data_IF_489541407638
#
_entry.id   IF_489541407638
#
_cell.length_a   1.000
_cell.length_b   1.000
_cell.length_c   1.000
_cell.angle_alpha   90.00
_cell.angle_beta   90.00
_cell.angle_gamma   90.00
#
_symmetry.space_group_name_H-M   'P 1'
#
loop_
_entity.id
_entity.type
_entity.pdbx_description
1 polymer ?
#
# COMPACT_ATOMS: atom_id res chain seq x y z
N UNK A 1 73.76 0.52 22.78
CA UNK A 1 71.71 1.53 23.33
C UNK A 1 71.58 2.36 22.37
N UNK A 2 70.62 1.54 21.35
CA UNK A 2 69.81 3.00 20.17
C UNK A 2 68.80 2.23 20.28
N UNK A 3 67.61 3.15 20.63
CA UNK A 3 66.20 2.81 20.41
C UNK A 3 65.74 2.89 19.12
N UNK A 4 64.85 2.00 18.58
CA UNK A 4 63.64 2.46 17.74
C UNK A 4 62.93 1.65 17.69
N UNK A 5 61.65 1.72 18.09
CA UNK A 5 60.40 1.89 16.90
C UNK A 5 59.74 0.95 16.12
N UNK A 6 59.22 0.13 16.17
CA UNK A 6 57.66 0.21 16.82
C UNK A 6 56.71 0.43 15.45
N UNK A 7 56.36 -0.83 14.59
CA UNK A 7 55.31 -0.28 13.71
C UNK A 7 54.23 -1.96 14.18
N UNK A 8 53.39 -1.55 14.84
CA UNK A 8 52.06 -2.70 14.73
C UNK A 8 51.18 -2.15 14.00
N UNK A 9 51.04 -2.57 13.01
CA UNK A 9 49.80 -2.09 12.14
C UNK A 9 48.54 -2.33 12.79
N UNK A 10 47.94 -1.64 13.59
CA UNK A 10 47.00 -1.55 14.03
C UNK A 10 45.74 -1.14 12.69
N UNK A 11 45.19 -2.54 12.55
CA UNK A 11 43.71 -2.53 11.65
C UNK A 11 42.46 -2.33 12.29
N UNK A 12 42.45 -0.76 12.13
CA UNK A 12 41.16 -0.33 13.03
C UNK A 12 40.53 -0.68 12.27
N UNK A 13 39.30 -1.81 11.93
CA UNK A 13 38.20 -1.90 11.66
C UNK A 13 37.43 -1.16 12.36
N UNK A 14 36.64 0.18 11.02
CA UNK A 14 36.04 0.95 11.49
C UNK A 14 34.63 -0.04 11.32
N UNK A 15 34.10 -0.93 12.34
CA UNK A 15 32.44 -1.31 12.76
C UNK A 15 32.01 -0.03 13.80
N UNK A 16 31.31 0.92 13.30
CA UNK A 16 30.98 2.07 14.14
C UNK A 16 30.32 3.08 13.49
N UNK A 17 29.41 2.40 12.93
CA UNK A 17 27.61 3.55 12.79
C UNK A 17 26.46 2.64 12.44
N UNK A 18 26.92 0.92 13.18
CA UNK A 18 25.18 0.42 13.25
C UNK A 18 25.18 0.03 14.99
N UNK A 19 25.34 0.82 15.35
CA UNK A 19 24.39 0.26 17.23
C UNK A 19 23.27 1.50 17.20
N UNK A 20 22.55 0.71 17.58
CA UNK A 20 21.07 1.65 17.87
C UNK A 20 20.24 2.75 17.37
N UNK A 21 19.96 2.05 15.92
CA UNK A 21 18.23 2.66 15.72
C UNK A 21 17.65 1.22 16.58
N UNK A 22 17.26 2.34 17.06
CA UNK A 22 15.62 1.69 17.91
C UNK A 22 14.94 0.99 16.87
N UNK A 23 14.26 -0.61 17.76
CA UNK A 23 13.20 -0.96 16.80
C UNK A 23 12.22 -0.36 16.05
N UNK A 24 12.02 -0.74 15.05
CA UNK A 24 10.79 0.12 14.05
C UNK A 24 9.62 0.08 14.75
N UNK A 25 8.55 0.91 15.03
CA UNK A 25 7.61 1.31 15.70
C UNK A 25 6.63 1.79 15.14
N UNK A 26 5.45 2.00 15.67
CA UNK A 26 4.36 2.08 15.18
C UNK A 26 3.43 3.40 15.62
N UNK A 27 4.55 3.49 17.17
CA UNK A 27 3.72 4.46 18.71
C UNK A 27 3.89 5.80 18.26
N UNK A 28 3.33 6.22 18.01
CA UNK A 28 2.99 8.01 18.38
C UNK A 28 4.08 8.62 18.75
N UNK A 29 3.89 8.61 20.15
CA UNK A 29 4.79 9.28 21.20
C UNK A 29 5.94 8.58 21.58
N UNK A 30 6.39 7.44 20.66
CA UNK A 30 7.69 7.13 20.59
C UNK A 30 8.55 7.30 19.56
N UNK A 31 8.03 8.40 17.71
CA UNK A 31 8.20 8.92 16.76
C UNK A 31 8.89 10.28 16.98
N UNK A 32 9.36 10.50 16.07
CA UNK A 32 9.67 12.06 15.90
C UNK A 32 8.42 12.88 15.55
N UNK A 33 7.52 13.85 15.85
CA UNK A 33 6.70 13.97 15.82
C UNK A 33 6.35 14.67 14.17
N UNK A 34 7.28 15.03 13.49
CA UNK A 34 7.23 16.00 11.88
C UNK A 34 6.98 14.00 11.25
N UNK A 35 8.10 13.53 11.25
CA UNK A 35 7.73 11.69 11.35
C UNK A 35 6.78 11.37 10.75
N UNK A 36 5.93 11.58 11.80
CA UNK A 36 4.61 10.76 12.27
C UNK A 36 3.90 12.07 11.19
N UNK A 37 3.82 12.65 11.28
CA UNK A 37 2.80 14.01 10.46
C UNK A 37 2.83 13.79 9.39
N UNK A 38 4.31 13.12 8.56
CA UNK A 38 4.55 12.94 7.31
C UNK A 38 3.84 11.62 6.08
N UNK A 39 3.77 11.05 7.56
CA UNK A 39 3.36 9.56 7.14
C UNK A 39 1.74 9.55 7.49
N UNK A 40 1.08 10.34 8.20
CA UNK A 40 -0.67 10.41 8.42
C UNK A 40 -0.71 12.35 8.23
N UNK A 41 -0.98 13.27 8.31
CA UNK A 41 -1.47 14.06 8.18
C UNK A 41 -1.35 14.67 6.47
N UNK A 42 0.63 14.26 6.20
CA UNK A 42 0.93 14.92 5.00
C UNK A 42 0.06 13.66 4.02
N UNK A 43 -0.10 12.74 4.13
CA UNK A 43 -0.89 11.65 3.07
C UNK A 43 -2.25 12.43 2.98
N UNK A 44 -3.23 12.79 3.98
CA UNK A 44 -4.32 12.94 3.83
C UNK A 44 -4.27 14.11 3.21
N UNK A 45 -3.87 15.26 3.15
CA UNK A 45 -3.61 16.41 2.65
C UNK A 45 -3.30 16.06 0.96
N UNK A 46 -2.74 15.17 0.95
CA UNK A 46 -1.90 14.65 -0.90
C UNK A 46 -3.24 14.00 -1.63
N UNK A 47 -4.04 13.20 -0.87
CA UNK A 47 -5.25 12.83 -1.13
C UNK A 47 -6.27 13.77 -1.54
N UNK A 48 -6.77 14.04 -0.74
CA UNK A 48 -7.77 14.93 0.15
C UNK A 48 -8.20 16.45 -0.64
N UNK A 49 -7.02 16.72 -0.96
CA UNK A 49 -6.43 18.65 -1.14
C UNK A 49 -7.03 18.38 -2.66
N UNK A 50 -7.89 19.54 -3.13
CA UNK A 50 -8.47 19.96 -4.64
C UNK A 50 -7.36 20.33 -5.77
N UNK A 51 -6.77 19.25 -6.31
CA UNK A 51 -5.87 19.75 -7.15
C UNK A 51 -6.06 20.46 -8.58
N UNK A 52 -7.14 21.32 -8.51
CA UNK A 52 -7.76 22.07 -10.04
C UNK A 52 -8.21 23.20 -8.90
N UNK A 53 -8.05 24.11 -9.99
CA UNK A 53 -9.14 25.48 -9.80
C UNK A 53 -10.29 24.95 -10.76
N UNK A 54 -11.34 25.65 -10.19
CA UNK A 54 -12.83 25.55 -10.59
C UNK A 54 -12.22 25.83 -11.99
N UNK A 55 -11.88 25.92 -12.64
CA UNK A 55 -11.54 26.33 -14.47
C UNK A 55 -11.64 24.92 -14.89
N UNK A 56 -10.42 24.07 -13.97
CA UNK A 56 -10.15 22.73 -14.73
C UNK A 56 -10.70 21.58 -14.97
N UNK A 57 -12.29 21.59 -14.60
CA UNK A 57 -13.68 20.48 -14.68
C UNK A 57 -13.96 21.02 -16.02
N UNK A 58 -13.63 21.83 -17.48
CA UNK A 58 -14.02 21.67 -18.56
C UNK A 58 -12.82 20.71 -19.50
N UNK A 59 -11.93 20.45 -19.05
CA UNK A 59 -10.60 19.45 -19.84
C UNK A 59 -10.80 18.11 -19.04
N UNK A 60 -11.90 17.76 -19.82
CA UNK A 60 -11.76 15.77 -20.41
C UNK A 60 -10.91 15.37 -20.49
N UNK A 61 -9.86 14.90 -19.83
CA UNK A 61 -8.76 14.28 -20.48
C UNK A 61 -7.44 14.48 -19.08
N UNK A 62 -7.57 15.42 -18.40
CA UNK A 62 -5.91 16.31 -17.41
C UNK A 62 -5.76 15.52 -15.65
N UNK A 63 -6.87 14.07 -15.48
CA UNK A 63 -7.07 13.83 -14.53
C UNK A 63 -5.59 12.72 -13.66
N UNK A 64 -5.01 12.57 -15.13
CA UNK A 64 -3.95 11.54 -15.22
C UNK A 64 -2.39 11.67 -14.39
N UNK A 65 -2.12 12.44 -14.83
CA UNK A 65 -1.13 13.45 -14.40
C UNK A 65 -0.85 13.76 -12.67
N UNK A 66 -2.18 13.99 -12.29
CA UNK A 66 -2.26 14.72 -11.28
C UNK A 66 -2.33 13.27 -9.99
N UNK A 67 -1.94 12.09 -10.98
CA UNK A 67 -1.66 10.54 -10.23
C UNK A 67 -0.53 10.15 -10.18
N UNK A 68 0.24 10.28 -10.65
CA UNK A 68 1.82 10.38 -10.87
C UNK A 68 2.30 11.20 -9.83
N UNK A 69 2.20 12.15 -9.68
CA UNK A 69 2.36 13.25 -8.66
C UNK A 69 1.60 12.95 -7.36
N UNK A 70 1.01 11.94 -6.68
CA UNK A 70 0.25 11.36 -5.71
C UNK A 70 1.47 9.94 -5.15
N UNK A 71 1.65 9.63 -5.97
CA UNK A 71 2.91 8.64 -5.61
C UNK A 71 4.13 9.05 -5.14
N UNK A 72 4.54 10.32 -6.59
CA UNK A 72 5.31 10.76 -5.86
C UNK A 72 5.78 11.50 -4.87
N UNK A 73 4.45 12.30 -4.49
CA UNK A 73 4.26 13.19 -3.52
C UNK A 73 4.14 12.21 -1.95
N UNK A 74 3.66 11.31 -2.15
CA UNK A 74 3.40 9.97 -1.17
C UNK A 74 4.51 9.48 -0.59
N UNK A 75 5.41 9.11 -1.84
CA UNK A 75 6.74 8.61 -1.52
C UNK A 75 8.05 9.72 -0.97
N UNK A 76 8.03 10.82 -1.29
CA UNK A 76 8.83 12.11 -0.86
C UNK A 76 8.46 12.28 0.33
N UNK A 77 6.97 12.31 0.72
CA UNK A 77 6.46 12.31 2.65
C UNK A 77 7.02 11.28 3.35
N UNK A 78 7.09 10.10 2.70
CA UNK A 78 7.14 9.05 3.25
C UNK A 78 9.35 8.83 3.51
N UNK A 79 9.92 9.40 2.60
CA UNK A 79 11.16 9.48 2.47
C UNK A 79 12.07 10.48 3.93
N UNK A 80 11.20 11.78 3.31
CA UNK A 80 11.41 12.53 4.38
C UNK A 80 10.98 12.29 6.41
N UNK A 81 9.80 11.85 6.07
CA UNK A 81 9.42 11.15 7.46
C UNK A 81 10.87 9.98 7.85
N UNK A 82 11.10 9.36 6.95
CA UNK A 82 12.43 8.13 7.36
C UNK A 82 13.53 8.91 7.30
N UNK A 83 14.13 10.14 6.87
CA UNK A 83 15.01 10.89 7.23
C UNK A 83 14.92 11.42 8.59
N UNK A 84 13.53 11.88 9.13
CA UNK A 84 13.32 12.56 10.25
C UNK A 84 13.53 11.71 11.57
N UNK A 85 12.99 10.42 11.16
CA UNK A 85 13.03 9.51 12.10
C UNK A 85 12.88 8.16 11.45
N UNK A 86 14.39 6.91 11.22
CA UNK A 86 14.41 5.76 10.94
C UNK A 86 12.87 5.10 11.14
N UNK A 87 13.15 4.79 12.49
CA UNK A 87 12.11 3.80 13.30
C UNK A 87 10.65 4.18 12.79
N UNK A 88 10.47 4.77 11.76
CA UNK A 88 8.73 4.53 11.71
C UNK A 88 8.53 4.18 10.43
N UNK A 89 7.83 2.90 10.90
CA UNK A 89 7.20 1.62 10.41
C UNK A 89 6.38 1.90 9.30
N UNK A 90 5.37 3.44 9.25
CA UNK A 90 4.67 3.74 8.20
C UNK A 90 5.24 4.38 7.18
N UNK A 91 6.54 5.17 7.21
CA UNK A 91 7.35 5.58 6.45
C UNK A 91 7.76 4.67 5.21
N UNK A 92 8.19 3.08 5.96
CA UNK A 92 8.33 1.62 5.33
C UNK A 92 7.47 1.45 4.48
N UNK A 93 5.97 1.25 4.99
CA UNK A 93 4.91 0.59 4.49
C UNK A 93 4.12 1.20 3.34
N UNK A 94 4.25 2.65 3.23
CA UNK A 94 4.10 3.63 2.02
C UNK A 94 4.83 3.26 0.86
N UNK A 95 6.47 3.56 1.30
CA UNK A 95 7.14 3.24 0.23
C UNK A 95 6.74 1.68 -0.49
N UNK A 96 6.56 1.22 0.67
CA UNK A 96 6.76 -0.42 -0.28
C UNK A 96 5.61 -0.93 -1.30
N UNK A 97 4.15 0.13 -0.88
CA UNK A 97 3.30 0.76 -1.46
C UNK A 97 3.61 1.16 -2.92
N UNK A 98 4.13 2.32 -2.78
CA UNK A 98 4.05 3.64 -3.80
C UNK A 98 5.51 3.75 -4.87
N UNK A 99 6.67 2.99 -4.05
CA UNK A 99 7.37 2.35 -5.42
C UNK A 99 6.93 1.37 -6.11
N UNK A 100 6.57 0.60 -6.20
CA UNK A 100 5.23 -0.33 -6.78
C UNK A 100 4.57 0.08 -7.79
N UNK A 101 3.99 1.24 -7.72
CA UNK A 101 3.15 1.85 -8.77
C UNK A 101 4.33 3.18 -9.70
N UNK A 102 6.08 3.48 -8.98
CA UNK A 102 6.42 4.45 -9.48
C UNK A 102 7.40 3.32 -10.26
N UNK A 103 7.60 2.62 -10.75
CA UNK A 103 8.14 0.75 -11.03
C UNK A 103 9.77 1.25 -10.38
N UNK A 104 9.78 0.99 -8.79
CA UNK A 104 11.28 1.42 -8.88
C UNK A 104 10.94 0.04 -7.87
N UNK A 105 11.19 -1.33 -8.31
CA UNK A 105 10.93 -3.10 -7.95
C UNK A 105 12.30 -3.01 -6.74
N UNK A 106 13.12 -2.48 -6.57
CA UNK A 106 14.37 -2.77 -6.07
C UNK A 106 14.01 -2.28 -4.63
N UNK A 107 14.17 -0.94 -4.50
CA UNK A 107 13.29 0.32 -3.82
C UNK A 107 12.05 -0.73 -2.78
N UNK A 108 11.31 -0.83 -3.28
CA UNK A 108 9.33 -1.16 -3.13
C UNK A 108 10.24 -2.64 -2.24
N UNK A 109 10.88 -3.10 -2.89
CA UNK A 109 11.82 -4.54 -2.12
C UNK A 109 11.91 -4.43 -0.86
N UNK A 110 13.32 -3.57 -0.78
CA UNK A 110 13.72 -2.77 0.34
C UNK A 110 12.46 -2.36 1.72
N UNK A 111 12.04 -1.77 0.83
CA UNK A 111 10.76 -1.27 1.65
C UNK A 111 9.87 -2.03 2.21
N UNK A 112 9.17 -3.10 1.87
CA UNK A 112 8.72 -4.36 2.18
C UNK A 112 9.24 -5.21 3.35
N UNK A 113 10.81 -5.52 2.93
CA UNK A 113 11.29 -6.31 4.11
C UNK A 113 11.36 -5.41 5.00
N UNK A 114 11.76 -4.03 5.65
CA UNK A 114 11.55 -3.25 6.69
C UNK A 114 10.08 -3.15 7.18
N UNK A 115 8.97 -2.99 6.75
CA UNK A 115 7.47 -2.88 6.80
C UNK A 115 7.35 -4.66 7.80
N UNK A 116 7.68 -5.50 6.93
CA UNK A 116 7.17 -6.58 7.77
C UNK A 116 8.12 -7.04 8.48
N UNK A 117 9.39 -7.15 8.72
CA UNK A 117 10.17 -7.66 10.11
C UNK A 117 10.21 -6.84 11.00
N UNK A 118 9.73 -5.11 11.01
CA UNK A 118 8.68 -4.23 12.16
C UNK A 118 8.32 -5.21 12.71
N UNK A 119 7.10 -6.27 11.82
CA UNK A 119 5.66 -6.66 12.26
C UNK A 119 4.71 -5.58 11.66
N UNK A 120 4.92 -4.93 11.02
CA UNK A 120 3.85 -4.15 10.51
C UNK A 120 3.37 -4.75 8.90
N UNK A 121 2.15 -3.84 8.30
CA UNK A 121 1.62 -4.56 7.25
C UNK A 121 1.70 -3.89 5.86
N UNK A 122 1.77 -4.13 5.20
CA UNK A 122 1.88 -2.97 3.78
C UNK A 122 0.46 -3.13 3.00
N UNK A 123 -0.14 -2.20 3.06
CA UNK A 123 -1.81 -1.89 3.08
C UNK A 123 -2.44 -1.19 2.03
N UNK A 124 -3.17 -1.43 1.00
CA UNK A 124 -3.67 -1.15 0.03
C UNK A 124 -5.00 -0.59 -0.19
N UNK A 125 -5.78 0.68 -0.14
CA UNK A 125 -6.69 0.82 -0.44
C UNK A 125 -7.28 0.13 -1.96
N UNK A 126 -8.00 -0.46 -1.91
CA UNK A 126 -8.69 -1.27 -3.21
C UNK A 126 -10.57 -1.32 -3.46
N UNK A 127 -10.88 -1.36 -4.29
CA UNK A 127 -12.55 -2.03 -4.91
C UNK A 127 -12.50 -3.64 -5.32
N UNK A 128 -13.42 -3.92 -3.73
CA UNK A 128 -13.90 -5.64 -4.27
C UNK A 128 -15.26 -5.44 -5.05
N UNK A 129 -15.32 -5.40 -6.81
CA UNK A 129 -16.59 -5.29 -7.22
C UNK A 129 -17.46 -6.73 -6.93
N UNK A 130 -16.71 -7.58 -6.51
CA UNK A 130 -17.54 -8.83 -6.28
C UNK A 130 -18.42 -8.60 -4.80
N UNK A 131 -18.14 -7.87 -3.99
CA UNK A 131 -18.86 -7.67 -2.82
C UNK A 131 -19.66 -5.90 -2.85
N UNK A 132 -18.89 -4.75 -3.06
CA UNK A 132 -19.61 -3.70 -3.54
C UNK A 132 -18.26 -2.98 -4.33
N UNK A 133 -19.32 -2.74 -5.09
CA UNK A 133 -18.22 -1.61 -6.24
C UNK A 133 -18.23 -0.12 -6.45
N UNK A 134 -19.00 0.12 -4.80
CA UNK A 134 -19.29 1.68 -4.64
C UNK A 134 -18.89 1.93 -3.26
N UNK A 135 -17.61 0.63 -2.64
CA UNK A 135 -16.90 1.49 -1.62
C UNK A 135 -15.83 1.11 -1.43
N UNK A 136 -14.54 1.37 -0.54
CA UNK A 136 -13.66 1.19 -0.64
C UNK A 136 -13.26 0.06 0.83
N UNK A 137 -12.56 -1.16 0.45
CA UNK A 137 -11.92 -2.17 1.06
C UNK A 137 -10.08 -1.29 1.49
N UNK A 138 -9.41 -2.26 2.70
CA UNK A 138 -8.07 -1.75 2.85
C UNK A 138 -7.85 -3.70 2.77
N UNK A 139 -6.82 -3.68 2.44
CA UNK A 139 -5.81 -5.02 2.39
C UNK A 139 -4.70 -5.26 2.43
N UNK A 140 -4.41 -5.70 3.74
CA UNK A 140 -3.57 -5.28 4.52
C UNK A 140 -3.02 -6.67 4.32
N UNK A 141 -1.65 -6.55 4.04
CA UNK A 141 -0.64 -7.87 3.89
C UNK A 141 0.66 -7.75 4.86
N UNK A 142 0.27 -8.68 5.74
CA UNK A 142 1.32 -9.22 6.91
C UNK A 142 2.23 -10.33 6.99
N UNK A 143 3.09 -10.39 7.75
CA UNK A 143 3.99 -12.03 7.22
C UNK A 143 3.04 -13.21 7.51
N UNK A 144 1.65 -13.14 7.95
CA UNK A 144 1.16 -14.17 8.62
C UNK A 144 -0.12 -14.54 7.92
N UNK A 145 -0.83 -13.30 7.03
CA UNK A 145 -2.00 -13.05 6.58
C UNK A 145 -1.74 -12.22 5.93
N UNK A 146 -3.04 -12.44 4.66
CA UNK A 146 -4.29 -11.43 3.95
C UNK A 146 -5.27 -11.25 4.67
N UNK A 147 -5.35 -9.69 5.21
CA UNK A 147 -6.60 -9.11 5.92
C UNK A 147 -7.59 -8.22 5.13
N UNK A 148 -8.36 -8.36 5.30
CA UNK A 148 -9.62 -7.10 5.09
C UNK A 148 -10.11 -6.80 5.53
N UNK A 149 -10.26 -5.49 5.36
CA UNK A 149 -11.00 -4.26 6.35
C UNK A 149 -11.52 -3.18 5.66
N UNK A 150 -12.89 -3.31 6.04
CA UNK A 150 -13.78 -2.23 5.52
C UNK A 150 -13.48 -0.73 5.52
N UNK A 151 -13.99 0.08 4.59
CA UNK A 151 -13.18 1.29 5.09
C UNK A 151 -13.91 2.05 6.53
N UNK A 152 -15.18 1.79 6.73
CA UNK A 152 -15.52 2.20 8.56
C UNK A 152 -15.09 1.62 9.23
N UNK A 153 -14.47 0.45 9.49
CA UNK A 153 -13.60 -0.12 10.45
C UNK A 153 -12.24 0.36 10.65
N UNK A 154 -11.96 1.23 9.86
CA UNK A 154 -10.74 2.07 9.87
C UNK A 154 -11.09 3.33 10.24
N UNK A 155 -12.42 4.11 9.39
CA UNK A 155 -12.23 5.49 9.36
C UNK A 155 -13.23 5.60 10.71
N UNK A 156 -14.15 4.96 10.64
CA UNK A 156 -15.13 4.94 11.37
C UNK A 156 -16.03 5.79 10.65
N UNK A 157 -17.57 6.56 10.78
CA UNK A 157 -18.39 6.71 9.98
C UNK A 157 -18.22 8.04 8.84
N UNK A 158 -18.10 7.71 7.85
CA UNK A 158 -17.42 8.02 6.66
C UNK A 158 -18.37 8.94 5.95
N UNK A 159 -18.11 10.38 5.21
CA UNK A 159 -19.01 10.83 4.54
C UNK A 159 -19.11 9.69 2.97
N UNK A 160 -20.16 10.20 2.65
CA UNK A 160 -20.16 9.75 1.09
C UNK A 160 -20.79 10.94 0.20
N UNK A 161 -20.04 10.83 -0.92
CA UNK A 161 -20.05 11.30 -1.90
C UNK A 161 -21.39 11.32 -3.53
N UNK A 162 -20.67 11.41 -4.21
CA UNK A 162 -21.12 11.05 -5.79
C UNK A 162 -21.76 9.55 -6.04
N UNK A 163 -22.38 9.20 -6.49
CA UNK A 163 -22.86 7.67 -6.80
C UNK A 163 -22.97 7.03 -4.72
N UNK A 164 -22.46 7.26 -3.98
CA UNK A 164 -22.59 7.29 -2.50
C UNK A 164 -21.45 6.52 -2.14
N UNK A 165 -20.06 6.71 -3.29
CA UNK A 165 -18.56 6.29 -2.95
C UNK A 165 -18.50 6.94 -1.72
N UNK A 166 -17.93 6.13 -0.59
CA UNK A 166 -17.62 7.12 0.74
C UNK A 166 -15.82 8.05 0.21
N UNK A 167 -15.86 9.04 0.71
CA UNK A 167 -14.96 10.20 0.94
C UNK A 167 -14.08 9.76 1.90
N UNK A 168 -12.46 9.84 1.73
CA UNK A 168 -11.43 10.04 2.69
C UNK A 168 -11.62 10.61 3.80
N UNK A 169 -11.53 10.36 4.73
CA UNK A 169 -11.06 11.03 6.34
C UNK A 169 -10.32 12.58 6.04
N UNK A 170 -10.85 13.42 6.86
CA UNK A 170 -9.86 14.33 6.78
C UNK A 170 -8.79 14.44 7.86
N UNK A 171 -7.44 15.40 7.48
CA UNK A 171 -6.19 15.05 8.36
C UNK A 171 -6.20 15.32 9.60
N UNK A 172 -7.49 15.06 10.00
CA UNK A 172 -7.80 15.14 11.54
C UNK A 172 -7.66 13.26 11.99
N UNK A 173 -8.05 12.30 10.81
CA UNK A 173 -8.13 11.16 11.29
C UNK A 173 -6.85 10.49 10.88
N UNK A 174 -5.92 10.94 11.63
CA UNK A 174 -4.93 10.48 11.70
C UNK A 174 -4.40 8.73 11.97
N UNK A 175 -5.23 8.21 12.86
CA UNK A 175 -5.42 6.66 12.95
C UNK A 175 -5.71 5.99 11.52
N UNK A 176 -6.46 6.51 11.10
CA UNK A 176 -7.36 6.14 9.32
C UNK A 176 -5.74 5.71 8.70
N UNK A 177 -5.03 7.16 8.29
CA UNK A 177 -3.93 7.33 7.99
C UNK A 177 -2.52 6.37 8.34
N UNK A 178 -2.29 6.11 9.83
CA UNK A 178 -1.69 5.08 10.33
C UNK A 178 -1.85 3.82 10.05
N UNK A 179 -3.54 3.13 10.25
CA UNK A 179 -3.91 2.07 9.30
C UNK A 179 -3.19 2.16 8.12
N UNK A 180 -3.46 2.89 7.34
CA UNK A 180 -3.32 2.54 5.53
C UNK A 180 -2.06 2.68 5.85
N UNK A 181 -0.98 3.35 6.42
CA UNK A 181 0.64 3.56 6.50
C UNK A 181 1.01 2.06 7.19
N UNK A 182 0.29 0.95 7.35
CA UNK A 182 0.54 -0.09 7.65
C UNK A 182 0.67 -0.20 9.40
N UNK A 183 0.25 0.80 10.42
CA UNK A 183 0.15 0.52 11.50
C UNK A 183 -1.45 0.54 11.83
N UNK A 184 -2.11 -0.76 12.11
CA UNK A 184 -3.36 -0.92 12.05
C UNK A 184 -3.06 -1.28 13.68
N UNK A 185 -3.99 -0.76 14.50
CA UNK A 185 -4.91 -0.57 15.71
C UNK A 185 -5.35 -2.35 15.91
N UNK A 186 -4.81 -3.11 16.78
CA UNK A 186 -4.51 -4.69 16.88
C UNK A 186 -6.41 -4.75 17.38
N UNK A 187 -6.86 -3.78 17.90
CA UNK A 187 -8.14 -4.11 18.22
C UNK A 187 -9.36 -3.50 17.21
N UNK A 188 -9.02 -3.33 15.95
CA UNK A 188 -9.68 -3.52 15.02
C UNK A 188 -10.10 -4.60 14.01
N UNK A 189 -11.21 -5.56 14.71
CA UNK A 189 -10.96 -6.82 13.98
C UNK A 189 -11.33 -6.66 12.33
N UNK A 190 -10.33 -7.53 11.42
CA UNK A 190 -10.90 -7.37 10.23
C UNK A 190 -11.68 -7.79 8.92
N UNK A 191 -12.79 -7.69 8.70
CA UNK A 191 -13.86 -8.29 8.30
C UNK A 191 -13.59 -9.82 7.91
N UNK A 192 -12.50 -10.18 6.97
CA UNK A 192 -11.74 -11.46 6.45
C UNK A 192 -10.34 -11.34 7.06
N UNK A 193 -9.50 -12.19 7.60
CA UNK A 193 -8.23 -12.52 7.68
C UNK A 193 -8.32 -14.40 7.26
N UNK A 194 -7.17 -14.51 5.64
CA UNK A 194 -6.98 -15.14 5.03
C UNK A 194 -5.40 -15.37 5.46
N UNK A 195 -4.98 -16.50 6.21
CA UNK A 195 -3.69 -16.71 6.43
C UNK A 195 -2.77 -17.14 4.90
N UNK A 196 -1.96 -16.92 4.86
CA UNK A 196 -1.34 -17.31 3.45
C UNK A 196 -1.07 -18.88 3.15
N UNK A 197 -1.19 -19.50 4.14
CA UNK A 197 -1.01 -20.83 3.98
C UNK A 197 -2.39 -21.88 2.85
N UNK A 198 -3.54 -20.67 3.71
CA UNK A 198 -4.85 -20.85 2.75
C UNK A 198 -4.94 -20.00 1.27
N UNK A 199 -4.06 -19.50 0.87
CA UNK A 199 -4.06 -18.77 -0.69
C UNK A 199 -3.04 -19.85 -1.40
N UNK A 200 -3.78 -20.38 -2.47
CA UNK A 200 -3.27 -21.17 -3.78
C UNK A 200 -2.96 -20.85 -4.55
N UNK A 201 -3.28 -19.35 -4.99
CA UNK A 201 -3.09 -19.09 -6.14
C UNK A 201 -3.55 -17.43 -6.17
N UNK A 202 -2.42 -16.74 -6.66
CA UNK A 202 -2.67 -15.61 -6.98
C UNK A 202 -2.41 -15.28 -8.55
N UNK A 203 -3.47 -14.96 -9.06
CA UNK A 203 -3.71 -14.43 -10.42
C UNK A 203 -3.49 -12.99 -10.92
N UNK A 204 -2.86 -12.23 -11.90
CA UNK A 204 -2.56 -11.04 -12.36
C UNK A 204 -3.37 -10.57 -13.69
N UNK A 205 -4.05 -9.45 -13.92
CA UNK A 205 -5.08 -9.66 -15.14
C UNK A 205 -5.01 -8.19 -15.25
N UNK A 206 -5.65 -7.61 -16.27
CA UNK A 206 -6.05 -5.93 -16.85
C UNK A 206 -6.87 -5.65 -14.96
N UNK A 207 -6.01 -4.39 -14.71
CA UNK A 207 -7.12 -3.76 -13.28
C UNK A 207 -6.84 -4.78 -12.28
N UNK A 208 -7.17 -5.86 -12.26
CA UNK A 208 -7.56 -6.89 -11.29
C UNK A 208 -6.44 -8.15 -10.59
N UNK A 209 -6.10 -8.12 -9.25
CA UNK A 209 -5.81 -9.53 -8.84
C UNK A 209 -7.01 -10.33 -8.37
N UNK A 210 -6.61 -11.44 -8.21
CA UNK A 210 -7.18 -12.63 -7.79
C UNK A 210 -6.54 -13.80 -6.64
N UNK A 211 -6.55 -13.81 -5.37
CA UNK A 211 -6.72 -14.62 -4.26
C UNK A 211 -7.51 -15.86 -4.68
N UNK A 212 -6.76 -16.79 -5.13
CA UNK A 212 -8.02 -17.92 -4.87
C UNK A 212 -7.40 -18.52 -3.35
N UNK A 213 -8.90 -18.78 -2.71
CA UNK A 213 -8.63 -19.34 -1.39
C UNK A 213 -9.03 -20.72 -1.19
N UNK A 214 -8.17 -21.74 -0.46
CA UNK A 214 -8.80 -23.43 0.23
C UNK A 214 -10.04 -22.58 0.77
N UNK A 215 -10.02 -22.17 1.56
CA UNK A 215 -11.59 -21.87 2.40
C UNK A 215 -12.08 -20.84 1.79
N UNK A 216 -13.42 -20.75 1.57
CA UNK A 216 -14.40 -19.94 1.54
C UNK A 216 -14.28 -18.60 3.04
N UNK A 217 -14.20 -17.41 2.75
CA UNK A 217 -14.37 -16.36 3.20
C UNK A 217 -15.79 -15.56 3.48
N UNK A 218 -16.19 -14.85 3.91
CA UNK A 218 -17.49 -13.75 4.26
C UNK A 218 -16.57 -12.28 4.26
N UNK A 219 -16.85 -11.50 3.13
CA UNK A 219 -16.52 -9.70 3.81
C UNK A 219 -18.35 -9.15 3.13
N UNK A 220 -18.21 -8.45 4.13
CA UNK A 220 -19.55 -7.07 4.55
C UNK A 220 -19.30 -6.12 3.27
N UNK A 221 -20.26 -5.37 3.30
CA UNK A 221 -19.93 -3.78 2.59
C UNK A 221 -20.47 -3.06 3.60
N UNK A 222 -20.26 -1.83 3.69
CA UNK A 222 -20.18 -0.91 4.35
C UNK A 222 -21.44 -0.15 4.25
N UNK A 223 -22.22 -0.40 2.84
CA UNK A 223 -22.58 0.79 2.12
C UNK A 223 -24.46 0.08 2.33
N UNK A 224 -23.97 -1.34 1.88
CA UNK A 224 -25.34 -2.25 1.86
C UNK A 224 -25.83 -2.82 3.32
N UNK A 225 -24.93 -3.53 4.13
CA UNK A 225 -24.61 -4.21 5.32
C UNK A 225 -24.73 -5.71 4.47
N UNK A 226 -24.78 -5.88 3.55
CA UNK A 226 -24.71 -7.33 2.83
C UNK A 226 -22.96 -8.07 3.14
N UNK A 227 -23.46 -9.11 3.19
CA UNK A 227 -22.07 -10.63 3.16
C UNK A 227 -21.98 -10.94 1.91
N UNK A 228 -20.83 -11.04 1.61
CA UNK A 228 -20.44 -12.39 0.53
C UNK A 228 -19.69 -13.25 0.81
N UNK A 229 -19.89 -14.50 0.69
CA UNK A 229 -18.67 -15.80 0.70
C UNK A 229 -18.53 -15.48 -0.43
N UNK A 230 -16.82 -15.87 -0.32
CA UNK A 230 -16.20 -15.71 -1.59
C UNK A 230 -15.25 -16.56 -1.08
N UNK A 231 -14.43 -17.59 -2.28
CA UNK A 231 -13.88 -18.50 -2.42
C UNK A 231 -12.76 -18.25 -3.13
N UNK A 232 -12.69 -16.56 -3.52
CA UNK A 232 -11.89 -15.69 -4.79
C UNK A 232 -11.72 -14.74 -4.35
N UNK A 233 -10.72 -14.02 -3.73
CA UNK A 233 -10.77 -12.61 -3.46
C UNK A 233 -10.53 -12.01 -4.79
N UNK A 234 -11.47 -11.33 -4.85
CA UNK A 234 -10.76 -10.29 -6.59
C UNK A 234 -10.87 -8.91 -6.38
N UNK A 235 -10.36 -8.32 -6.36
CA UNK A 235 -9.54 -7.09 -6.06
C UNK A 235 -8.67 -6.20 -7.30
N UNK A 236 -9.19 -4.61 -7.15
CA UNK A 236 -8.62 -3.99 -7.83
C UNK A 236 -7.81 -2.69 -6.81
N UNK A 237 -6.41 -3.35 -6.63
CA UNK A 237 -5.61 -2.76 -5.79
C UNK A 237 -5.13 -1.56 -6.37
N UNK A 238 -5.69 0.12 -6.07
CA UNK A 238 -5.31 1.47 -6.36
C UNK A 238 -3.86 1.65 -5.98
N UNK A 239 -3.48 2.08 -6.89
CA UNK A 239 -2.13 2.66 -6.76
C UNK A 239 -1.40 3.31 -8.33
N UNK A 240 -2.10 2.95 -9.45
CA UNK A 240 -1.74 3.83 -10.73
C UNK A 240 -2.52 4.45 -10.95
N UNK A 241 -4.02 4.02 -11.14
CA UNK A 241 -4.92 5.09 -11.76
C UNK A 241 -5.09 5.39 -9.84
N UNK A 242 -5.59 6.93 -10.22
CA UNK A 242 -6.62 7.76 -9.25
C UNK A 242 -7.26 8.36 -9.51
N UNK A 243 -8.46 7.79 -10.74
CA UNK A 243 -9.55 8.11 -10.54
C UNK A 243 -9.70 6.93 -9.57
N UNK A 244 -10.35 6.97 -8.42
CA UNK A 244 -11.36 6.11 -7.75
C UNK A 244 -12.14 6.23 -8.55
N UNK A 245 -12.83 6.93 -9.33
CA UNK A 245 -14.34 6.71 -9.92
C UNK A 245 -14.61 5.52 -10.96
N UNK A 246 -15.67 5.30 -10.35
CA UNK A 246 -16.12 3.95 -11.26
C UNK A 246 -16.12 3.61 -12.80
N UNK A 247 -16.07 4.99 -13.37
CA UNK A 247 -16.22 5.36 -14.81
C UNK A 247 -15.15 5.87 -15.78
N UNK A 248 -14.37 5.23 -16.89
CA UNK A 248 -13.74 6.13 -17.95
C UNK A 248 -14.39 6.12 -18.65
N UNK A 249 -14.75 7.14 -19.22
CA UNK A 249 -15.58 7.43 -20.74
C UNK A 249 -14.36 6.72 -21.68
N UNK A 250 -15.50 5.97 -22.21
CA UNK A 250 -15.40 5.05 -23.75
C UNK A 250 -14.32 6.62 -24.70
N UNK A 251 -12.61 7.26 -24.64
CA UNK A 251 -12.30 7.97 -25.75
C UNK A 251 -11.35 8.39 -25.36
N UNK A 252 -10.24 8.39 -26.19
CA UNK A 252 -9.03 8.10 -26.79
C UNK A 252 -8.18 8.56 -25.57
N UNK A 253 -7.20 8.20 -24.37
CA UNK A 253 -6.33 8.68 -23.93
C UNK A 253 -5.37 7.10 -23.93
N UNK A 254 -4.31 7.39 -24.34
CA UNK A 254 -3.36 6.04 -24.56
C UNK A 254 -2.64 6.34 -23.56
N UNK A 255 -3.20 5.79 -22.22
CA UNK A 255 -2.11 5.27 -21.01
C UNK A 255 -1.32 4.32 -21.15
N UNK A 256 -1.60 3.27 -22.36
CA UNK A 256 -0.83 2.15 -22.39
C UNK A 256 0.22 2.75 -22.84
N UNK A 257 0.88 3.89 -23.16
CA UNK A 257 2.55 4.02 -23.37
C UNK A 257 3.13 4.79 -22.53
N UNK A 258 2.65 4.84 -21.31
CA UNK A 258 3.84 5.22 -20.39
C UNK A 258 3.92 4.33 -19.43
N UNK A 259 5.19 3.62 -18.97
CA UNK A 259 5.44 2.07 -18.54
C UNK A 259 4.45 1.09 -18.26
N UNK A 260 4.86 0.19 -17.47
CA UNK A 260 3.93 -1.05 -17.66
C UNK A 260 2.49 -0.89 -17.07
N UNK A 261 1.51 -1.32 -18.35
CA UNK A 261 0.07 -1.11 -18.56
C UNK A 261 -0.28 -1.75 -16.96
N UNK A 262 -1.66 -1.72 -16.46
CA UNK A 262 -2.36 -2.30 -15.48
C UNK A 262 -2.30 -3.23 -14.83
N UNK A 263 -2.29 -3.92 -15.88
CA UNK A 263 -2.04 -6.00 -16.15
C UNK A 263 -0.60 -5.83 -15.52
N UNK A 264 0.33 -5.37 -15.37
CA UNK A 264 1.95 -5.40 -15.65
C UNK A 264 2.12 -4.80 -14.19
N UNK A 265 1.45 -3.42 -13.68
CA UNK A 265 1.42 -3.16 -12.13
C UNK A 265 1.09 -4.02 -11.00
N UNK A 266 -0.13 -4.79 -11.81
CA UNK A 266 -0.91 -6.28 -10.46
C UNK A 266 0.01 -7.56 -10.50
N UNK A 267 1.27 -7.68 -12.06
CA UNK A 267 1.73 -8.57 -11.70
C UNK A 267 3.22 -8.15 -10.58
N UNK A 268 3.33 -7.19 -10.70
CA UNK A 268 4.61 -6.68 -10.26
C UNK A 268 4.52 -6.72 -8.68
N UNK A 269 2.80 -6.36 -8.53
CA UNK A 269 2.34 -6.50 -7.26
C UNK A 269 2.33 -8.25 -6.51
N UNK A 270 2.14 -9.17 -7.16
CA UNK A 270 2.26 -10.11 -6.51
C UNK A 270 3.05 -10.81 -7.06
N UNK A 271 4.31 -10.42 -7.64
CA UNK A 271 5.50 -10.80 -7.72
C UNK A 271 6.70 -10.69 -5.99
N UNK A 272 6.12 -9.63 -6.20
CA UNK A 272 6.81 -9.09 -4.81
C UNK A 272 6.30 -9.39 -3.37
N UNK A 273 5.20 -9.81 -3.17
CA UNK A 273 3.82 -10.70 -2.21
C UNK A 273 4.54 -11.59 -1.83
N UNK A 274 4.64 -12.43 -2.67
CA UNK A 274 5.10 -13.87 -2.72
C UNK A 274 6.48 -14.03 -2.13
N UNK A 275 7.51 -13.27 -2.19
CA UNK A 275 8.46 -13.56 -1.93
C UNK A 275 8.62 -13.60 -0.30
N UNK A 276 7.77 -12.91 0.36
CA UNK A 276 8.07 -12.37 1.49
C UNK A 276 6.79 -13.31 2.55
N UNK A 277 5.99 -13.77 1.72
CA UNK A 277 4.98 -14.63 2.38
C UNK A 277 5.00 -16.41 1.95
N UNK A 278 5.55 -16.63 1.10
CA UNK A 278 5.54 -18.04 0.14
C UNK A 278 6.74 -18.15 0.12
N UNK A 279 7.82 -18.56 1.24
CA UNK A 279 8.96 -18.95 0.64
C UNK A 279 9.28 -20.21 0.24
N UNK A 280 8.44 -21.05 0.34
CA UNK A 280 7.86 -22.50 -0.05
C UNK A 280 7.55 -22.78 -1.44
N UNK A 281 7.15 -21.84 -1.99
CA UNK A 281 6.88 -22.01 -3.26
C UNK A 281 5.50 -22.01 -3.56
N UNK A 282 4.54 -22.12 -2.65
CA UNK A 282 3.49 -23.34 -2.26
C UNK A 282 2.38 -22.68 -3.06
N UNK A 283 2.38 -21.16 -3.44
CA UNK A 283 1.56 -20.29 -4.21
C UNK A 283 1.60 -20.40 -5.44
N UNK A 284 0.54 -20.80 -6.33
CA UNK A 284 0.58 -20.82 -7.86
C UNK A 284 0.78 -19.15 -8.29
N UNK A 285 1.70 -19.04 -9.01
CA UNK A 285 1.63 -18.16 -10.31
C UNK A 285 1.33 -18.34 -11.64
N UNK A 286 -0.24 -18.40 -12.00
CA UNK A 286 -0.08 -18.63 -13.57
C UNK A 286 0.45 -17.54 -14.28
N UNK A 287 1.28 -18.00 -15.71
CA UNK A 287 1.26 -16.99 -16.84
C UNK A 287 0.71 -15.90 -16.64
N UNK A 288 0.90 -14.73 -16.69
CA UNK A 288 0.38 -13.47 -16.68
C UNK A 288 -0.29 -13.43 -18.36
N UNK A 289 -1.37 -13.54 -18.29
CA UNK A 289 -2.27 -13.25 -19.34
C UNK A 289 -3.36 -12.25 -19.45
N UNK A 290 -2.81 -11.26 -20.40
CA UNK A 290 -3.52 -9.58 -20.64
C UNK A 290 -4.69 -10.43 -21.01
N UNK A 291 -5.67 -11.08 -20.15
CA UNK A 291 -7.09 -10.52 -20.84
C UNK A 291 -7.83 -9.15 -20.64
N UNK A 292 -8.98 -9.52 -21.75
CA UNK A 292 -10.01 -8.30 -21.76
C UNK A 292 -10.54 -7.80 -19.97
N UNK A 293 -9.46 -6.44 -19.45
CA UNK A 293 -9.91 -5.70 -18.47
C UNK A 293 -11.68 -5.41 -18.39
N UNK A 294 -11.93 -5.40 -17.71
CA UNK A 294 -13.64 -5.72 -16.94
C UNK A 294 -13.89 -4.19 -18.05
#
# INVERSE_FOLDING_TARGET
MLRSFGVVALILLARGAAADAGALTCEPSALDARSYRLTTRAQALIINDPRGSWWDGFQLGKHEEQLADLNDASAFAAERALEADPRNLMGYGILARVALALEQPDRAEAAWQRALDGGGAVVWSATLYDVDARTYFFLAFDRHALRVYRMEQLAGVVKRGFYGIPEFPGADNERFYAAWGGCIDPTIVPDAVVPWSDVKEIKAGNWVLWFKLARPVTIGSDRTGKRKELREIKVNLHGRTGSLEVYKPVGQDDLALRGRGPAGYQDAVRRTIVKFVDPEKRIALPPFKPGAGW
#
